data_IF_567947722336
#
_entry.id   IF_567947722336
#
_cell.length_a   1.000
_cell.length_b   1.000
_cell.length_c   1.000
_cell.angle_alpha   90.00
_cell.angle_beta   90.00
_cell.angle_gamma   90.00
#
_symmetry.space_group_name_H-M   'P 1'
#
loop_
_entity.id
_entity.type
_entity.pdbx_description
1 polymer ?
#
# COMPACT_ATOMS: atom_id res chain seq x y z
N UNK A 1 7.47 4.42 -10.88
CA UNK A 1 8.45 3.76 -9.85
C UNK A 1 7.91 3.64 -8.59
N UNK A 2 7.67 2.22 -8.14
CA UNK A 2 6.62 1.74 -6.27
C UNK A 2 7.93 2.24 -5.53
N UNK A 3 8.23 3.07 -4.92
CA UNK A 3 9.36 2.66 -4.13
C UNK A 3 8.87 1.86 -2.37
N UNK A 4 10.18 1.37 -1.98
CA UNK A 4 9.93 0.63 -1.64
C UNK A 4 9.69 1.48 0.70
N UNK A 5 8.75 0.68 0.75
CA UNK A 5 7.54 1.09 1.82
C UNK A 5 8.92 2.02 2.89
N UNK A 6 9.72 1.50 3.28
CA UNK A 6 10.89 2.60 4.10
C UNK A 6 11.19 3.64 3.97
N UNK A 7 11.13 4.09 2.63
CA UNK A 7 11.07 5.46 2.08
C UNK A 7 10.09 6.41 2.21
N UNK A 8 8.71 5.72 2.70
CA UNK A 8 7.83 6.49 3.14
C UNK A 8 7.56 6.59 4.47
N UNK A 9 7.74 5.92 5.08
CA UNK A 9 7.95 6.18 6.49
C UNK A 9 8.93 6.58 7.77
N UNK A 10 9.12 7.02 8.52
CA UNK A 10 10.02 6.88 9.49
C UNK A 10 10.14 5.43 10.59
N UNK A 11 11.05 4.88 11.29
CA UNK A 11 11.09 3.42 11.59
C UNK A 11 10.15 3.29 12.41
N UNK A 12 9.61 3.89 13.26
CA UNK A 12 8.61 3.63 14.29
C UNK A 12 7.32 3.33 13.60
N UNK A 13 6.65 4.28 12.69
CA UNK A 13 5.50 4.25 11.70
C UNK A 13 5.52 3.14 10.69
N UNK A 14 7.11 3.12 10.31
CA UNK A 14 6.73 1.65 9.47
C UNK A 14 6.60 0.53 10.28
N UNK A 15 7.16 0.37 11.15
CA UNK A 15 6.40 -0.42 12.31
C UNK A 15 5.46 -0.82 12.65
N UNK A 16 4.83 0.59 13.09
CA UNK A 16 3.16 0.36 13.33
C UNK A 16 2.08 0.06 12.16
N UNK A 17 2.53 0.61 10.97
CA UNK A 17 1.75 0.63 9.76
C UNK A 17 1.97 -0.92 8.99
N UNK A 18 3.19 -1.57 9.31
CA UNK A 18 3.40 -2.94 8.78
C UNK A 18 2.36 -3.78 10.55
N UNK A 19 2.06 -3.42 10.93
CA UNK A 19 1.65 -4.38 12.01
C UNK A 19 -0.17 -3.99 12.03
N UNK A 20 -0.47 -3.06 10.96
CA UNK A 20 -1.77 -2.33 10.76
C UNK A 20 -1.96 -2.99 9.44
N UNK A 21 -1.28 -3.29 8.37
CA UNK A 21 -1.67 -3.80 6.82
C UNK A 21 -1.49 -5.41 6.96
N UNK A 22 -0.60 -6.06 8.07
CA UNK A 22 -0.56 -7.97 8.30
C UNK A 22 -1.76 -8.07 8.65
N UNK A 23 -2.97 -7.26 9.32
CA UNK A 23 -4.28 -8.25 9.96
C UNK A 23 -4.84 -8.51 9.02
N UNK A 24 -6.04 -9.59 9.09
CA UNK A 24 -6.87 -10.59 8.39
C UNK A 24 -7.58 -9.95 7.77
N UNK A 25 -8.24 -8.53 8.29
CA UNK A 25 -9.61 -7.81 8.38
C UNK A 25 -9.16 -6.94 8.97
N UNK A 26 -9.43 -5.45 7.95
CA UNK A 26 -9.58 -3.92 8.29
C UNK A 26 -10.10 -3.33 7.63
N UNK A 27 -10.27 -1.65 7.62
CA UNK A 27 -10.45 -0.79 6.96
C UNK A 27 -9.08 0.17 7.11
N UNK A 28 -8.72 0.80 6.20
CA UNK A 28 -7.02 1.97 6.39
C UNK A 28 -7.48 3.16 5.04
N UNK A 29 -7.63 4.12 5.82
CA UNK A 29 -8.35 4.71 4.87
C UNK A 29 -7.26 6.28 4.43
N UNK A 30 -6.47 6.30 3.56
CA UNK A 30 -5.34 6.94 3.28
C UNK A 30 -6.26 8.74 2.73
N UNK A 31 -5.88 8.87 3.56
CA UNK A 31 -6.12 10.86 3.56
C UNK A 31 -4.99 11.45 3.11
N UNK A 32 -5.71 12.88 2.29
CA UNK A 32 -4.59 13.98 2.29
C UNK A 32 -5.15 14.85 1.16
N UNK A 33 -4.57 16.01 0.66
CA UNK A 33 -5.22 16.53 -0.45
C UNK A 33 -4.71 16.39 -2.16
N UNK A 34 -4.77 16.17 -3.11
CA UNK A 34 -4.14 15.61 -4.16
C UNK A 34 -2.49 15.76 -4.27
N UNK A 35 -2.00 15.42 -5.19
CA UNK A 35 -0.33 14.98 -4.97
C UNK A 35 0.26 14.63 -3.73
N UNK A 36 -0.20 14.13 -2.88
CA UNK A 36 0.27 13.73 -1.12
C UNK A 36 0.54 12.54 -0.91
N UNK A 37 0.44 11.84 -2.18
CA UNK A 37 1.48 10.70 -2.19
C UNK A 37 0.50 9.13 -1.71
N UNK A 38 -0.94 9.45 -1.88
CA UNK A 38 -2.03 8.79 -1.21
C UNK A 38 -1.77 7.35 -2.36
N UNK A 39 -1.60 7.34 -3.73
CA UNK A 39 -1.51 5.89 -4.27
C UNK A 39 -0.40 5.34 -4.13
N UNK A 40 0.76 6.05 -4.20
CA UNK A 40 2.01 5.83 -3.57
C UNK A 40 2.10 5.07 -2.44
N UNK A 41 1.58 5.18 -1.59
CA UNK A 41 1.50 4.79 -0.09
C UNK A 41 0.99 3.54 -0.43
N UNK A 42 -0.46 3.34 -1.03
CA UNK A 42 -1.33 2.53 -1.34
C UNK A 42 -0.12 1.17 -2.15
N UNK A 43 0.02 1.69 -2.94
CA UNK A 43 0.78 1.12 -4.03
C UNK A 43 1.55 -0.09 -3.34
N UNK A 44 2.72 1.08 -2.66
CA UNK A 44 3.48 0.24 -1.74
C UNK A 44 3.05 -0.50 -0.27
N UNK A 45 2.26 -0.18 0.07
CA UNK A 45 1.61 -0.98 0.88
C UNK A 45 1.16 -2.51 0.73
N UNK A 46 0.34 -2.56 -0.52
CA UNK A 46 0.20 -3.84 -1.96
C UNK A 46 0.96 -4.96 -2.14
N UNK A 47 2.39 -3.88 -2.59
CA UNK A 47 3.57 -4.71 -3.06
C UNK A 47 4.06 -5.09 -1.77
N UNK A 48 4.06 -4.81 -0.71
CA UNK A 48 4.62 -5.28 0.78
C UNK A 48 3.57 -6.34 1.11
N UNK A 49 2.65 -6.43 1.28
CA UNK A 49 1.29 -7.49 1.23
C UNK A 49 1.67 -8.94 0.16
N UNK A 50 1.80 -8.56 -0.87
CA UNK A 50 1.14 -9.02 -2.03
C UNK A 50 2.66 -10.76 -1.45
N UNK A 51 1.73 -11.70 -1.49
CA UNK A 51 2.20 -12.96 -1.40
C UNK A 51 1.31 -14.17 -2.39
N UNK A 52 1.68 -15.47 -2.32
CA UNK A 52 1.22 -16.02 -2.84
C UNK A 52 0.20 -16.71 -2.81
N UNK A 53 -0.07 -16.85 -1.60
CA UNK A 53 -1.19 -17.07 -0.56
C UNK A 53 -2.54 -16.13 -0.27
N UNK A 54 -2.25 -15.24 -0.79
CA UNK A 54 -3.21 -14.04 -0.90
C UNK A 54 -4.00 -13.54 -2.46
N UNK A 55 -5.07 -13.44 -2.68
CA UNK A 55 -5.59 -13.09 -3.58
C UNK A 55 -6.28 -11.17 -3.16
N UNK A 56 -5.57 -10.01 -4.34
CA UNK A 56 -5.85 -8.81 -4.10
C UNK A 56 -6.23 -8.32 -5.50
N UNK A 57 -7.52 -8.13 -4.90
CA UNK A 57 -8.13 -7.24 -6.03
C UNK A 57 -8.28 -5.67 -5.94
N UNK A 58 -8.34 -4.72 -6.97
CA UNK A 58 -8.31 -3.43 -7.00
C UNK A 58 -9.13 -2.78 -8.01
N UNK A 59 -9.87 -1.57 -7.49
CA UNK A 59 -10.76 -1.05 -8.46
C UNK A 59 -10.33 0.15 -8.71
N UNK A 60 -9.95 1.10 -9.67
CA UNK A 60 -9.47 1.93 -9.88
C UNK A 60 -9.48 2.86 -11.33
N UNK A 61 -9.28 4.25 -10.97
CA UNK A 61 -10.15 4.97 -12.25
C UNK A 61 -8.94 6.35 -12.43
N UNK A 62 -8.02 6.12 -13.49
CA UNK A 62 -7.72 5.07 -14.13
C UNK A 62 -6.68 4.15 -13.38
N UNK A 63 -6.34 3.29 -13.92
CA UNK A 63 -4.96 2.11 -12.95
C UNK A 63 -4.19 2.82 -13.46
N UNK A 64 -3.41 3.47 -12.16
CA UNK A 64 -1.90 3.75 -12.02
C UNK A 64 -0.68 3.47 -12.64
N UNK A 65 -0.73 1.98 -12.08
CA UNK A 65 0.95 1.30 -12.43
C UNK A 65 0.07 -0.03 -12.55
N UNK A 66 0.79 -1.36 -13.02
CA UNK A 66 0.33 -2.57 -13.04
C UNK A 66 1.81 -3.39 -11.96
N UNK A 67 1.18 -4.04 -11.02
CA UNK A 67 1.94 -4.67 -10.05
C UNK A 67 1.40 -6.35 -10.54
N UNK A 68 2.74 -6.79 -10.82
CA UNK A 68 3.44 -8.20 -11.61
C UNK A 68 2.73 -9.39 -11.01
N UNK A 69 1.49 -9.30 -9.66
CA UNK A 69 0.75 -9.92 -9.35
C UNK A 69 -0.68 -9.49 -8.57
N UNK A 70 -0.88 -8.47 -9.46
CA UNK A 70 -2.26 -8.03 -8.82
C UNK A 70 -2.69 -6.89 -9.66
#
# INVERSE_FOLDING_TARGET
>A
MIYPIQFIFLPDQLTQFESIISKSYGIILLTGPTGSGKTTTLYAALNRVNSKDKNIITVEDPVEYKLDRI
#
